data_IF_669125631684
#
_entry.id   IF_669125631684
#
_cell.length_a   1.000
_cell.length_b   1.000
_cell.length_c   1.000
_cell.angle_alpha   90.00
_cell.angle_beta   90.00
_cell.angle_gamma   90.00
#
_symmetry.space_group_name_H-M   'P 1'
#
loop_
_entity.id
_entity.type
_entity.pdbx_description
1 polymer ?
#
# COMPACT_ATOMS: atom_id res chain seq x y z
N UNK A 1 7.99 -13.18 30.12
CA UNK A 1 7.36 -12.35 29.15
C UNK A 1 8.24 -10.78 29.39
N UNK A 2 9.07 -11.21 27.66
CA UNK A 2 9.85 -9.64 27.34
C UNK A 2 8.60 -8.14 27.13
N UNK A 3 8.99 -7.81 28.25
CA UNK A 3 8.17 -6.18 28.13
C UNK A 3 8.21 -5.84 26.52
N UNK A 4 7.09 -5.68 26.14
CA UNK A 4 7.01 -5.02 24.78
C UNK A 4 7.20 -3.40 25.43
N UNK A 5 8.47 -2.44 25.35
CA UNK A 5 8.71 -0.95 25.95
C UNK A 5 8.05 -0.43 24.90
N UNK A 6 6.74 0.39 25.09
CA UNK A 6 6.10 1.06 23.98
C UNK A 6 7.22 2.03 23.64
N UNK A 7 7.23 2.23 22.12
CA UNK A 7 8.34 2.75 21.10
C UNK A 7 8.39 4.21 21.81
N UNK A 8 9.44 4.74 21.99
CA UNK A 8 9.64 6.40 22.50
C UNK A 8 9.05 7.49 21.62
N UNK A 9 8.06 8.16 21.81
CA UNK A 9 7.13 8.78 21.35
C UNK A 9 7.98 9.65 19.81
N UNK A 10 7.80 9.04 18.43
CA UNK A 10 8.63 9.55 17.75
C UNK A 10 9.16 11.43 17.67
N UNK A 11 10.32 11.60 17.74
CA UNK A 11 10.78 12.40 18.47
C UNK A 11 11.00 13.49 17.06
N UNK A 12 9.80 13.97 16.92
CA UNK A 12 9.26 15.36 15.55
C UNK A 12 10.59 15.89 15.17
N UNK A 13 11.16 16.78 16.24
CA UNK A 13 12.64 17.38 15.81
C UNK A 13 13.80 16.79 16.05
N UNK A 14 13.79 16.06 15.36
CA UNK A 14 15.79 15.37 14.56
C UNK A 14 16.36 16.79 13.95
N UNK A 15 17.53 16.79 13.65
CA UNK A 15 18.61 17.31 13.08
C UNK A 15 18.39 17.02 11.41
N UNK A 16 17.83 15.95 11.13
CA UNK A 16 17.24 15.54 9.73
C UNK A 16 16.25 16.03 9.55
N UNK A 17 15.09 16.00 10.32
CA UNK A 17 14.27 16.78 10.01
C UNK A 17 13.60 18.48 9.92
N UNK A 18 14.77 19.07 10.33
CA UNK A 18 15.07 20.13 10.57
C UNK A 18 15.87 20.69 9.19
N UNK A 19 16.68 19.83 8.83
CA UNK A 19 17.35 20.18 7.19
C UNK A 19 16.02 19.74 6.26
N UNK A 20 15.45 18.98 6.32
CA UNK A 20 14.08 19.16 5.32
C UNK A 20 13.36 19.96 5.54
N UNK A 21 13.12 20.74 6.59
CA UNK A 21 12.18 21.88 6.93
C UNK A 21 12.37 23.29 6.17
N UNK A 22 14.09 23.04 6.28
CA UNK A 22 14.70 24.27 5.82
C UNK A 22 14.77 24.06 4.78
N UNK A 23 14.87 22.77 3.55
CA UNK A 23 14.80 22.59 2.48
C UNK A 23 13.39 23.25 1.50
N UNK A 24 12.57 23.27 2.34
CA UNK A 24 11.36 23.93 2.19
C UNK A 24 10.64 25.01 2.34
N UNK A 25 11.46 25.69 3.46
CA UNK A 25 11.48 27.24 3.17
C UNK A 25 12.40 27.58 2.72
N UNK A 26 13.52 26.89 1.98
CA UNK A 26 14.31 27.96 1.10
C UNK A 26 13.67 27.93 -0.39
N UNK A 27 12.82 26.86 -0.62
CA UNK A 27 11.97 27.18 -2.16
C UNK A 27 11.51 28.02 -2.47
N UNK A 28 10.69 28.84 -1.98
CA UNK A 28 10.63 29.94 -2.58
C UNK A 28 11.68 31.22 -2.45
N UNK A 29 12.56 31.01 -1.63
CA UNK A 29 13.79 32.01 -1.35
C UNK A 29 14.45 31.89 -3.16
N UNK A 30 14.54 30.25 -3.49
CA UNK A 30 15.17 30.18 -4.96
C UNK A 30 14.40 30.39 -6.01
N UNK A 31 12.33 30.39 -6.14
CA UNK A 31 11.80 31.32 -6.83
C UNK A 31 11.98 32.73 -6.69
N UNK A 32 12.08 33.26 -5.90
CA UNK A 32 12.41 34.58 -6.39
C UNK A 32 13.77 35.41 -6.28
N UNK A 33 14.74 34.32 -6.21
CA UNK A 33 15.77 34.32 -6.97
C UNK A 33 16.17 34.75 -8.35
N UNK A 34 15.31 33.89 -8.86
CA UNK A 34 14.73 33.53 -10.17
C UNK A 34 14.29 34.19 -10.91
N UNK A 35 12.94 34.54 -10.59
CA UNK A 35 11.52 35.30 -11.10
C UNK A 35 11.46 37.21 -10.59
N UNK A 36 12.10 37.21 -9.83
CA UNK A 36 12.29 38.54 -9.24
C UNK A 36 12.64 39.50 -9.53
N UNK A 37 13.14 40.72 -10.00
CA UNK A 37 14.39 41.78 -10.22
C UNK A 37 14.67 42.24 -8.78
N UNK A 38 14.89 41.16 -7.94
CA UNK A 38 15.70 41.53 -6.34
C UNK A 38 16.88 42.39 -6.77
N UNK A 39 17.33 42.41 -7.53
CA UNK A 39 18.83 43.11 -7.67
C UNK A 39 18.97 44.48 -7.43
N UNK A 40 17.35 45.14 -8.05
CA UNK A 40 16.93 46.28 -8.24
C UNK A 40 16.40 46.49 -6.60
N UNK A 41 15.50 45.80 -6.06
CA UNK A 41 15.44 46.05 -4.44
C UNK A 41 15.89 46.36 -3.25
N UNK A 42 17.30 45.86 -3.68
CA UNK A 42 18.40 45.65 -2.56
C UNK A 42 19.57 46.84 -2.79
N UNK A 43 19.06 47.26 -4.17
CA UNK A 43 20.16 48.51 -4.44
C UNK A 43 21.48 47.98 -4.94
N UNK A 44 21.52 46.55 -5.63
CA UNK A 44 22.65 46.17 -6.28
C UNK A 44 22.63 46.04 -8.01
N UNK A 45 22.48 47.32 -8.74
CA UNK A 45 22.23 47.63 -10.04
C UNK A 45 23.52 46.50 -10.99
N UNK A 46 24.35 46.64 -10.60
CA UNK A 46 25.67 45.99 -10.74
C UNK A 46 25.40 44.39 -10.82
N UNK A 47 24.31 43.60 -10.52
CA UNK A 47 24.47 42.02 -10.73
C UNK A 47 23.46 42.36 -12.07
N UNK A 48 24.54 41.51 -13.27
CA UNK A 48 23.64 41.44 -14.47
C UNK A 48 22.75 39.91 -14.06
N UNK A 49 21.71 39.74 -15.43
CA UNK A 49 20.61 39.30 -15.98
C UNK A 49 21.42 37.64 -15.56
N UNK A 50 22.52 37.12 -15.97
CA UNK A 50 23.16 36.26 -16.55
C UNK A 50 24.07 36.10 -14.77
N UNK A 51 24.58 36.73 -14.25
CA UNK A 51 24.70 36.33 -12.79
C UNK A 51 23.56 36.26 -11.58
N UNK A 52 22.24 37.10 -11.79
CA UNK A 52 21.42 36.61 -10.94
C UNK A 52 21.13 34.87 -11.54
N UNK A 53 21.23 34.26 -12.60
CA UNK A 53 20.92 32.67 -13.13
C UNK A 53 21.59 32.26 -12.35
N UNK A 54 23.23 32.54 -12.34
CA UNK A 54 24.08 31.89 -11.66
C UNK A 54 23.55 32.05 -10.34
N UNK A 55 23.64 32.56 -9.52
CA UNK A 55 23.42 32.62 -8.42
C UNK A 55 21.84 31.83 -7.96
N UNK A 56 20.83 31.64 -8.50
CA UNK A 56 19.99 30.74 -9.00
C UNK A 56 20.27 29.76 -8.70
N UNK A 57 20.93 29.20 -9.65
CA UNK A 57 22.12 27.63 -10.19
C UNK A 57 22.22 27.43 -8.67
N UNK A 58 23.18 28.23 -8.13
CA UNK A 58 23.97 27.95 -6.88
C UNK A 58 22.71 27.42 -5.92
N UNK A 59 22.01 28.68 -5.45
CA UNK A 59 21.13 28.21 -4.41
C UNK A 59 20.55 27.08 -4.73
N UNK A 60 19.86 26.34 -6.41
CA UNK A 60 19.34 25.16 -6.18
C UNK A 60 19.77 23.93 -5.94
N UNK A 61 21.40 24.30 -6.24
CA UNK A 61 22.28 23.23 -6.22
C UNK A 61 22.37 22.65 -4.32
N UNK A 62 22.62 23.70 -3.83
CA UNK A 62 22.64 23.98 -2.48
C UNK A 62 21.11 23.37 -2.01
N UNK A 63 20.21 23.94 -2.34
CA UNK A 63 19.07 23.28 -1.66
C UNK A 63 18.82 21.86 -2.32
N UNK A 64 19.32 21.14 -3.35
CA UNK A 64 19.15 20.06 -4.11
C UNK A 64 20.31 19.25 -3.08
N UNK A 65 21.08 19.82 -3.09
CA UNK A 65 22.54 18.64 -2.11
C UNK A 65 22.01 18.21 -0.68
N UNK A 66 21.59 19.65 0.04
CA UNK A 66 20.90 18.86 1.33
C UNK A 66 20.16 17.84 1.38
N UNK A 67 19.40 17.02 0.15
CA UNK A 67 18.72 15.94 0.05
C UNK A 67 19.22 14.27 0.46
N UNK A 68 20.82 15.00 0.27
CA UNK A 68 21.57 13.89 0.87
C UNK A 68 21.92 13.77 2.31
N UNK A 69 22.00 15.74 2.61
CA UNK A 69 22.39 16.05 4.08
C UNK A 69 21.16 14.90 4.89
N UNK A 70 20.50 15.53 4.65
CA UNK A 70 19.37 15.17 5.94
C UNK A 70 19.51 13.12 5.92
N UNK A 71 18.94 12.48 4.49
CA UNK A 71 18.96 11.06 4.41
C UNK A 71 20.52 10.91 5.41
N UNK A 72 21.45 11.04 5.05
CA UNK A 72 22.80 10.59 5.59
C UNK A 72 22.74 10.90 7.27
N UNK A 73 22.20 11.69 7.66
CA UNK A 73 22.06 12.18 9.70
C UNK A 73 20.87 11.24 10.43
N UNK A 74 19.58 10.56 9.36
CA UNK A 74 18.69 10.11 9.69
C UNK A 74 19.76 8.69 9.40
N UNK A 75 20.26 7.97 9.11
CA UNK A 75 21.02 6.99 9.01
C UNK A 75 22.27 6.76 9.70
N UNK A 76 22.91 7.86 9.74
CA UNK A 76 23.87 7.22 10.90
C UNK A 76 23.85 7.62 12.19
N UNK A 77 22.55 8.33 12.65
CA UNK A 77 22.26 8.39 13.85
C UNK A 77 21.16 8.12 14.51
N UNK A 78 20.64 7.02 13.56
CA UNK A 78 19.55 6.25 13.73
C UNK A 78 18.15 6.90 14.10
N UNK A 79 17.92 7.95 13.89
CA UNK A 79 17.02 9.38 13.63
C UNK A 79 15.93 8.99 12.75
N UNK A 80 15.68 7.79 12.12
CA UNK A 80 14.69 7.44 11.00
C UNK A 80 13.39 7.44 11.94
N UNK A 81 12.45 8.71 11.23
CA UNK A 81 11.04 9.24 11.72
C UNK A 81 9.77 8.96 10.81
N UNK A 82 8.77 8.60 11.04
CA UNK A 82 7.78 8.79 10.07
C UNK A 82 7.50 9.96 9.23
N UNK A 83 7.65 11.05 10.19
CA UNK A 83 7.59 12.16 9.82
C UNK A 83 8.44 12.60 8.85
N UNK A 84 9.87 12.39 9.05
CA UNK A 84 10.88 12.00 7.79
C UNK A 84 10.72 11.64 6.62
N UNK A 85 10.33 9.89 6.61
CA UNK A 85 9.82 9.54 5.55
C UNK A 85 8.77 9.89 4.65
N UNK A 86 7.62 10.54 4.92
CA UNK A 86 6.82 11.34 4.67
C UNK A 86 7.35 12.90 4.06
N UNK A 87 8.08 13.43 4.67
CA UNK A 87 8.50 15.36 4.20
C UNK A 87 9.44 14.95 3.47
N UNK A 88 10.23 13.95 3.48
CA UNK A 88 11.50 13.90 2.10
C UNK A 88 11.17 13.70 1.02
N UNK A 89 10.32 12.65 0.17
CA UNK A 89 9.60 12.90 -0.85
C UNK A 89 8.70 13.81 -1.51
N UNK A 90 8.30 14.98 -0.35
CA UNK A 90 7.05 15.97 -0.64
C UNK A 90 8.62 16.79 -0.87
N UNK A 91 9.29 17.21 0.04
CA UNK A 91 10.51 18.66 -0.28
C UNK A 91 10.80 18.32 -1.21
N UNK A 92 11.22 17.24 -2.15
CA UNK A 92 12.15 16.75 -3.48
C UNK A 92 11.12 17.45 -4.33
N UNK A 93 9.77 17.09 -4.54
CA UNK A 93 8.51 17.27 -5.96
C UNK A 93 8.61 18.58 -5.84
N UNK A 94 8.53 19.44 -4.39
CA UNK A 94 8.33 20.98 -4.17
C UNK A 94 9.73 21.48 -5.36
N UNK A 95 10.76 21.36 -4.70
CA UNK A 95 11.71 22.07 -5.24
C UNK A 95 11.87 21.94 -6.74
N UNK A 96 11.49 20.90 -7.59
CA UNK A 96 12.08 20.72 -8.27
C UNK A 96 10.79 21.04 -9.24
N UNK A 97 9.73 20.79 -9.27
CA UNK A 97 8.09 21.31 -9.45
C UNK A 97 8.43 23.03 -9.84
N UNK A 98 8.87 23.93 -8.46
CA UNK A 98 9.53 24.95 -8.37
C UNK A 98 9.94 24.76 -9.43
N UNK A 99 11.07 24.54 -9.79
CA UNK A 99 12.07 25.02 -10.83
C UNK A 99 11.61 24.95 -11.89
N UNK A 100 10.91 23.91 -12.34
CA UNK A 100 10.60 23.53 -13.98
C UNK A 100 9.14 24.87 -13.92
N UNK A 101 8.58 25.03 -13.05
CA UNK A 101 7.51 25.93 -13.17
C UNK A 101 7.70 27.19 -13.66
N UNK A 102 9.33 27.73 -12.91
CA UNK A 102 9.99 28.81 -13.05
C UNK A 102 10.42 28.93 -14.33
N UNK A 103 11.31 27.97 -14.91
CA UNK A 103 11.93 27.77 -16.17
C UNK A 103 10.97 27.75 -17.13
N UNK A 104 9.42 27.41 -17.19
CA UNK A 104 8.47 27.61 -18.01
C UNK A 104 7.67 29.18 -18.19
N UNK A 105 7.70 29.44 -16.66
CA UNK A 105 7.51 31.18 -16.77
C UNK A 105 8.61 32.11 -17.52
N UNK A 106 9.55 32.03 -17.71
CA UNK A 106 11.07 32.63 -18.22
C UNK A 106 10.63 31.66 -19.86
N UNK A 107 9.93 31.27 -20.52
CA UNK A 107 9.91 30.89 -21.30
C UNK A 107 10.94 30.16 -22.02
N UNK A 108 12.24 29.84 -21.04
CA UNK A 108 13.12 28.87 -21.40
C UNK A 108 12.77 27.53 -21.38
N UNK A 109 11.94 26.61 -21.09
CA UNK A 109 11.35 25.11 -21.64
C UNK A 109 9.81 25.38 -21.53
N UNK A 110 9.84 24.67 -23.14
CA UNK A 110 8.30 24.38 -23.06
C UNK A 110 7.64 23.45 -22.12
N UNK A 111 6.27 23.88 -22.17
CA UNK A 111 5.75 23.37 -20.90
C UNK A 111 5.50 21.92 -20.98
N UNK A 112 5.34 21.15 -22.11
CA UNK A 112 5.15 19.69 -22.40
C UNK A 112 6.30 18.92 -21.94
N UNK A 113 7.64 18.92 -21.42
CA UNK A 113 8.16 18.32 -20.79
C UNK A 113 7.87 18.28 -19.32
N UNK A 114 7.70 19.46 -19.02
CA UNK A 114 7.15 20.05 -17.30
C UNK A 114 5.76 18.76 -17.26
N UNK A 115 4.80 18.75 -18.17
CA UNK A 115 3.63 18.31 -17.79
C UNK A 115 3.69 16.61 -17.49
N UNK A 116 4.81 16.06 -18.55
CA UNK A 116 5.02 14.63 -18.39
C UNK A 116 5.94 14.32 -16.81
N UNK A 117 6.72 15.34 -16.75
CA UNK A 117 7.30 15.26 -15.12
C UNK A 117 6.28 15.34 -14.56
N UNK A 118 5.28 16.29 -14.27
CA UNK A 118 4.39 15.95 -12.89
C UNK A 118 3.94 14.97 -13.33
N UNK A 119 3.50 14.78 -14.34
CA UNK A 119 1.70 13.73 -14.04
C UNK A 119 2.18 12.39 -14.13
N UNK A 120 3.57 11.83 -14.01
CA UNK A 120 4.25 10.72 -14.06
C UNK A 120 4.36 10.88 -12.46
N UNK A 121 4.91 12.11 -11.32
CA UNK A 121 5.31 12.22 -10.15
C UNK A 121 3.89 12.13 -9.36
N UNK A 122 2.86 12.38 -9.68
CA UNK A 122 1.44 11.92 -9.35
C UNK A 122 0.96 10.71 -9.64
N UNK A 123 1.11 10.16 -10.77
CA UNK A 123 0.95 8.71 -11.09
C UNK A 123 2.08 8.01 -10.68
N UNK A 124 3.18 7.89 -10.22
CA UNK A 124 3.86 7.38 -9.08
C UNK A 124 3.88 7.33 -7.83
N UNK A 125 3.05 8.54 -7.14
CA UNK A 125 2.77 8.78 -5.53
C UNK A 125 1.62 8.00 -5.45
N UNK A 126 0.66 8.19 -6.58
CA UNK A 126 -0.75 7.52 -5.84
C UNK A 126 -0.83 6.11 -6.19
N UNK A 127 0.06 5.54 -7.09
CA UNK A 127 0.14 3.80 -7.26
C UNK A 127 1.07 3.51 -5.92
N UNK A 128 2.03 4.02 -5.65
CA UNK A 128 2.46 3.78 -4.34
C UNK A 128 1.59 4.24 -3.38
N UNK A 129 0.60 5.00 -2.77
CA UNK A 129 -0.24 5.23 -1.88
C UNK A 129 -1.14 4.12 -2.31
N UNK A 130 -1.65 3.78 -2.74
CA UNK A 130 -2.76 2.61 -3.10
C UNK A 130 -1.70 1.38 -2.45
N UNK A 131 -0.81 1.21 -2.99
CA UNK A 131 -0.14 0.31 -2.78
C UNK A 131 0.32 -0.16 -1.33
N UNK A 132 0.69 1.08 -0.47
CA UNK A 132 0.95 0.94 0.96
C UNK A 132 -1.10 0.15 1.62
N UNK A 133 -1.83 1.20 0.81
CA UNK A 133 -3.33 0.96 1.43
C UNK A 133 -3.85 -0.57 0.86
N UNK A 134 -3.18 -0.97 1.02
CA UNK A 134 -3.67 -2.75 0.36
C UNK A 134 -2.18 -3.46 0.90
N UNK A 135 -1.35 -2.86 1.75
CA UNK A 135 -0.39 -3.64 2.35
C UNK A 135 1.13 -4.55 1.90
N UNK A 136 0.81 -3.47 0.74
CA UNK A 136 2.14 -3.87 -0.06
C UNK A 136 3.26 -2.44 -0.73
N UNK A 137 4.33 -2.64 0.40
CA UNK A 137 5.51 -1.45 -0.11
C UNK A 137 6.31 -1.97 -1.11
N UNK A 138 5.80 -0.86 -2.51
CA UNK A 138 6.56 -1.22 -3.86
C UNK A 138 7.77 -0.06 -3.71
N UNK A 139 9.21 -1.38 -3.41
CA UNK A 139 10.30 -0.57 -3.58
C UNK A 139 10.91 0.42 -4.40
N UNK A 140 11.81 1.57 -3.79
CA UNK A 140 12.09 2.56 -4.78
C UNK A 140 12.97 1.78 -5.93
N UNK A 141 12.65 2.55 -7.39
CA UNK A 141 13.46 1.95 -8.67
C UNK A 141 14.34 2.34 -8.81
N UNK A 142 15.68 2.10 -9.29
CA UNK A 142 16.95 2.44 -9.63
C UNK A 142 16.51 3.49 -10.96
N UNK A 143 15.64 3.47 -12.18
CA UNK A 143 15.14 4.46 -12.27
C UNK A 143 14.73 5.60 -11.99
N UNK A 144 13.99 5.56 -11.10
CA UNK A 144 13.26 6.21 -10.18
C UNK A 144 14.45 7.28 -9.83
N UNK A 145 15.71 6.43 -9.13
CA UNK A 145 16.94 7.76 -8.54
C UNK A 145 17.43 8.05 -9.87
N UNK A 146 17.64 7.28 -10.62
CA UNK A 146 18.92 8.16 -12.08
C UNK A 146 17.79 8.91 -12.33
N UNK A 147 16.39 8.85 -12.50
CA UNK A 147 15.92 10.36 -13.48
C UNK A 147 15.86 11.38 -12.13
N UNK A 148 15.98 11.22 -11.06
CA UNK A 148 16.33 12.63 -9.95
C UNK A 148 17.40 13.46 -10.52
N UNK A 149 18.27 12.75 -10.53
CA UNK A 149 19.70 13.19 -10.60
C UNK A 149 19.90 13.69 -12.05
N UNK A 150 19.50 13.26 -13.03
CA UNK A 150 19.26 13.83 -14.46
C UNK A 150 18.61 14.81 -14.73
N UNK A 151 17.40 14.85 -13.81
CA UNK A 151 16.26 15.93 -14.12
C UNK A 151 17.14 17.22 -13.09
N UNK A 152 17.97 17.23 -12.17
CA UNK A 152 18.41 18.15 -11.44
C UNK A 152 19.63 18.79 -12.56
N UNK A 153 20.33 17.97 -12.83
CA UNK A 153 21.45 18.48 -13.99
C UNK A 153 20.78 19.12 -14.95
N UNK A 154 19.44 18.91 -15.91
CA UNK A 154 18.60 19.11 -16.47
C UNK A 154 18.45 20.84 -16.06
N UNK A 155 17.60 20.79 -15.05
CA UNK A 155 17.34 22.30 -14.28
C UNK A 155 18.78 23.14 -14.27
N UNK A 156 19.36 22.59 -13.50
CA UNK A 156 21.17 23.58 -13.73
C UNK A 156 21.34 24.35 -14.81
N UNK A 157 21.31 23.08 -15.46
CA UNK A 157 21.83 23.52 -17.10
C UNK A 157 20.94 24.52 -17.67
N UNK A 158 19.20 24.01 -17.76
CA UNK A 158 18.47 25.46 -18.18
C UNK A 158 18.78 26.50 -17.56
N UNK A 159 18.95 26.36 -16.23
CA UNK A 159 19.36 27.74 -15.26
C UNK A 159 20.51 28.67 -15.72
N UNK A 160 22.00 27.59 -16.27
CA UNK A 160 22.62 28.39 -16.91
C UNK A 160 22.64 28.51 -18.51
N UNK A 161 21.75 28.06 -19.08
CA UNK A 161 21.83 28.23 -20.68
C UNK A 161 21.99 29.30 -21.03
N UNK A 162 21.06 30.78 -20.62
CA UNK A 162 21.15 31.67 -21.40
C UNK A 162 21.70 32.91 -20.35
N UNK A 163 23.27 32.20 -19.76
CA UNK A 163 23.94 33.08 -19.30
C UNK A 163 25.04 33.27 -20.49
N UNK A 164 25.07 32.96 -21.32
CA UNK A 164 25.50 31.85 -22.76
C UNK A 164 25.40 32.43 -23.73
N UNK A 165 24.65 34.37 -23.89
CA UNK A 165 23.30 34.69 -25.18
C UNK A 165 24.33 34.11 -26.55
N UNK A 166 23.31 33.71 -27.55
CA UNK A 166 23.64 34.53 -28.93
C UNK A 166 21.96 33.90 -29.54
N UNK A 167 21.90 34.64 -30.65
CA UNK A 167 20.49 35.43 -31.33
C UNK A 167 19.64 34.69 -31.94
N UNK A 168 20.06 33.58 -32.65
CA UNK A 168 19.50 32.64 -33.40
C UNK A 168 19.04 31.61 -33.79
N UNK A 169 18.26 31.21 -34.46
CA UNK A 169 17.46 29.94 -34.48
C UNK A 169 18.74 28.67 -35.38
N UNK A 170 19.22 28.92 -36.04
CA UNK A 170 20.57 28.33 -36.20
C UNK A 170 21.25 27.70 -35.76
N UNK A 171 21.53 28.96 -35.11
CA UNK A 171 23.04 29.23 -34.23
C UNK A 171 22.15 27.52 -32.62
N UNK A 172 20.71 28.02 -32.35
CA UNK A 172 20.80 26.45 -31.30
C UNK A 172 21.36 25.74 -31.44
N UNK A 173 21.13 24.86 -33.06
CA UNK A 173 21.70 23.17 -33.44
C UNK A 173 23.05 23.49 -32.84
N UNK A 174 23.97 24.25 -33.01
CA UNK A 174 25.41 24.93 -32.97
C UNK A 174 26.02 25.06 -31.68
N UNK A 175 25.02 25.16 -30.72
CA UNK A 175 25.68 26.01 -29.08
C UNK A 175 25.73 24.14 -28.07
N UNK A 176 27.04 23.82 -28.13
CA UNK A 176 27.06 22.93 -27.24
C UNK A 176 26.27 22.66 -25.50
N UNK A 177 26.05 24.10 -24.73
CA UNK A 177 24.89 24.33 -24.20
C UNK A 177 23.77 23.69 -24.22
N UNK A 178 22.79 24.24 -25.37
CA UNK A 178 21.93 23.93 -25.88
C UNK A 178 21.83 22.64 -25.93
N UNK A 179 22.39 22.21 -26.84
CA UNK A 179 22.87 20.61 -27.01
C UNK A 179 22.60 19.94 -25.82
N UNK A 180 23.47 19.84 -24.76
CA UNK A 180 23.67 19.48 -24.13
C UNK A 180 22.41 18.98 -23.07
N UNK A 181 22.22 20.62 -22.61
CA UNK A 181 20.68 20.77 -21.61
C UNK A 181 19.88 20.07 -22.20
N UNK A 182 19.17 19.95 -23.60
CA UNK A 182 18.76 19.44 -24.26
C UNK A 182 18.82 17.62 -23.99
N UNK A 183 19.95 17.40 -24.57
CA UNK A 183 20.36 15.75 -24.46
C UNK A 183 19.91 15.48 -23.03
N UNK A 184 20.06 15.90 -21.92
CA UNK A 184 20.65 15.75 -20.68
C UNK A 184 19.17 15.66 -20.41
N UNK A 185 18.14 16.79 -21.04
CA UNK A 185 16.48 16.64 -20.55
C UNK A 185 16.04 15.55 -21.05
N UNK A 186 16.23 15.00 -22.29
CA UNK A 186 15.38 13.71 -23.06
C UNK A 186 15.80 12.22 -22.08
N UNK A 187 17.05 12.77 -21.77
CA UNK A 187 17.64 11.48 -20.92
C UNK A 187 16.87 11.33 -19.73
N UNK A 188 16.47 12.93 -18.93
CA UNK A 188 15.46 12.76 -17.89
C UNK A 188 14.17 12.54 -18.17
N UNK A 189 13.79 12.68 -18.89
CA UNK A 189 12.25 12.14 -19.95
C UNK A 189 11.96 10.94 -20.57
N UNK A 190 13.41 9.98 -20.95
CA UNK A 190 13.10 8.61 -21.11
C UNK A 190 13.34 8.05 -19.55
N UNK A 191 14.36 8.44 -18.56
CA UNK A 191 13.96 7.45 -17.34
C UNK A 191 12.92 7.92 -16.74
N UNK A 192 12.45 9.16 -17.04
CA UNK A 192 10.88 9.69 -16.20
C UNK A 192 10.21 8.38 -16.43
N UNK A 193 9.75 8.21 -17.92
CA UNK A 193 8.66 7.29 -18.48
C UNK A 193 9.36 5.53 -18.30
N UNK A 194 10.45 5.31 -18.73
CA UNK A 194 11.15 3.97 -18.35
C UNK A 194 10.18 3.43 -16.26
N UNK A 195 10.98 4.56 -15.18
CA UNK A 195 10.52 4.94 -13.98
C UNK A 195 9.12 4.40 -14.20
N UNK A 196 7.80 5.52 -14.40
CA UNK A 196 6.45 4.80 -15.01
C UNK A 196 6.18 3.97 -14.80
N UNK A 197 6.57 3.13 -16.15
CA UNK A 197 6.21 2.19 -16.58
C UNK A 197 6.95 0.55 -16.00
N UNK A 198 8.37 0.83 -15.38
CA UNK A 198 8.36 0.06 -14.10
C UNK A 198 7.39 -0.07 -12.45
N UNK A 199 7.34 1.34 -12.12
CA UNK A 199 6.14 1.44 -11.12
C UNK A 199 4.46 0.88 -11.60
N UNK A 200 3.88 1.25 -13.01
CA UNK A 200 3.22 0.39 -13.15
C UNK A 200 3.35 -1.05 -13.55
N UNK A 201 4.07 -2.02 -14.22
CA UNK A 201 4.16 -2.93 -14.38
C UNK A 201 4.56 -3.99 -12.84
N UNK A 202 4.96 -3.06 -11.70
CA UNK A 202 5.12 -3.65 -10.78
C UNK A 202 3.95 -3.49 -10.09
N UNK A 203 2.97 -2.59 -10.32
CA UNK A 203 1.32 -2.35 -9.60
C UNK A 203 0.52 -3.26 -10.64
N UNK A 204 0.68 -3.36 -11.50
CA UNK A 204 0.10 -4.15 -12.06
C UNK A 204 -1.18 -5.54 -11.48
N UNK A 205 -0.43 -6.00 -10.66
CA UNK A 205 -1.45 -6.62 -9.85
C UNK A 205 -2.44 -6.07 -8.44
N UNK A 206 -1.97 -4.69 -8.90
CA UNK A 206 -2.66 -3.83 -7.77
C UNK A 206 -3.81 -3.65 -8.38
N UNK A 207 -3.13 -3.05 -9.55
CA UNK A 207 -4.28 -1.79 -10.90
C UNK A 207 -5.42 -3.36 -11.65
N UNK A 208 -5.09 -4.16 -11.58
CA UNK A 208 -5.68 -6.03 -12.47
C UNK A 208 -6.69 -6.20 -11.24
N UNK A 209 -6.95 -5.41 -10.45
CA UNK A 209 -7.90 -5.88 -9.72
C UNK A 209 -9.34 -5.05 -10.13
N UNK A 210 -9.10 -4.07 -10.83
CA UNK A 210 -9.91 -3.45 -11.45
C UNK A 210 -10.32 -3.45 -13.44
N UNK A 211 -9.10 -3.55 -14.17
CA UNK A 211 -9.12 -3.69 -15.56
C UNK A 211 -8.30 -5.08 -16.16
N UNK A 212 -8.88 -5.77 -16.96
CA UNK A 212 -7.99 -6.56 -17.39
C UNK A 212 -7.78 -8.05 -17.00
N UNK A 213 -8.75 -8.75 -17.06
CA UNK A 213 -8.43 -10.27 -17.18
C UNK A 213 -8.08 -10.59 -18.89
N UNK A 214 -6.87 -10.88 -18.72
CA UNK A 214 -6.35 -11.93 -20.08
C UNK A 214 -4.97 -12.44 -19.72
N UNK A 215 -5.30 -13.84 -19.95
CA UNK A 215 -3.88 -15.24 -20.10
C UNK A 215 -3.45 -15.37 -19.14
N UNK A 216 -3.66 -16.10 -17.57
CA UNK A 216 -2.59 -17.44 -17.19
C UNK A 216 -3.77 -18.94 -17.43
N UNK A 217 -3.25 -20.02 -17.53
CA UNK A 217 -4.22 -21.14 -18.10
C UNK A 217 -4.33 -21.58 -17.02
N UNK A 218 -6.00 -22.15 -16.74
CA UNK A 218 -6.56 -22.95 -15.94
C UNK A 218 -6.50 -22.95 -14.56
N UNK A 219 -7.32 -21.84 -14.00
CA UNK A 219 -7.87 -22.18 -12.85
C UNK A 219 -9.33 -21.99 -12.95
N UNK A 220 -10.18 -22.44 -12.41
CA UNK A 220 -12.23 -22.61 -12.17
C UNK A 220 -12.18 -21.42 -12.53
N UNK A 221 -13.36 -21.47 -13.00
CA UNK A 221 -14.06 -19.70 -13.99
C UNK A 221 -14.39 -19.15 -12.03
N UNK A 222 -13.43 -17.75 -11.80
CA UNK A 222 -13.71 -16.76 -10.82
C UNK A 222 -15.71 -16.24 -11.14
N UNK A 223 -16.17 -16.59 -10.28
CA UNK A 223 -17.36 -15.96 -10.03
C UNK A 223 -17.62 -14.08 -10.32
N UNK A 224 -18.30 -14.23 -11.67
CA UNK A 224 -18.37 -12.95 -12.32
C UNK A 224 -18.42 -11.80 -11.13
N UNK A 225 -18.39 -10.43 -11.33
CA UNK A 225 -18.05 -9.68 -10.18
C UNK A 225 -19.21 -9.61 -9.98
N UNK A 226 -20.59 -9.56 -10.26
CA UNK A 226 -21.99 -9.23 -9.90
C UNK A 226 -22.59 -10.69 -8.94
N UNK A 227 -21.69 -11.58 -8.83
CA UNK A 227 -21.72 -12.72 -8.14
C UNK A 227 -20.94 -12.42 -6.83
N UNK A 228 -20.20 -12.13 -6.57
CA UNK A 228 -19.27 -11.77 -6.03
C UNK A 228 -19.97 -10.09 -5.13
N UNK A 229 -20.16 -9.35 -5.90
CA UNK A 229 -21.06 -8.42 -5.11
C UNK A 229 -22.29 -8.71 -4.68
N UNK A 230 -22.87 -9.58 -4.73
CA UNK A 230 -24.54 -10.06 -4.71
C UNK A 230 -23.88 -10.93 -3.07
N UNK A 231 -22.78 -11.41 -3.16
CA UNK A 231 -22.51 -12.75 -1.78
C UNK A 231 -22.08 -11.65 -0.72
N UNK A 232 -21.51 -10.83 -0.86
CA UNK A 232 -21.10 -9.65 -0.15
C UNK A 232 -21.91 -9.39 0.66
N UNK A 233 -22.95 -8.54 -0.10
CA UNK A 233 -24.18 -8.09 0.18
C UNK A 233 -24.94 -9.06 1.42
N UNK A 234 -24.98 -10.44 1.34
CA UNK A 234 -25.58 -11.34 1.66
C UNK A 234 -24.82 -11.82 3.07
N UNK A 235 -23.64 -11.40 2.96
CA UNK A 235 -22.49 -11.83 4.13
C UNK A 235 -22.91 -10.91 5.21
N UNK A 236 -23.19 -8.99 4.68
CA UNK A 236 -23.19 -8.21 5.43
C UNK A 236 -24.60 -8.48 6.31
N UNK A 237 -25.44 -8.53 5.79
CA UNK A 237 -26.63 -8.82 5.99
C UNK A 237 -26.82 -10.11 7.32
N UNK A 238 -26.31 -11.38 6.10
CA UNK A 238 -25.87 -12.78 7.67
C UNK A 238 -25.50 -12.09 9.03
N UNK A 239 -24.65 -11.44 8.40
CA UNK A 239 -23.48 -10.76 10.27
C UNK A 239 -24.41 -10.15 10.79
N UNK A 240 -25.18 -9.56 10.70
CA UNK A 240 -26.16 -7.91 11.20
C UNK A 240 -26.98 -9.34 12.10
N UNK A 241 -27.80 -10.23 11.24
CA UNK A 241 -28.51 -11.30 12.20
C UNK A 241 -28.11 -11.96 13.31
N UNK A 242 -26.55 -12.54 12.95
CA UNK A 242 -26.35 -12.98 14.09
C UNK A 242 -25.64 -12.20 15.18
N UNK A 243 -25.13 -10.79 14.77
CA UNK A 243 -24.80 -9.99 15.99
C UNK A 243 -25.99 -9.86 16.78
N UNK A 244 -27.46 -9.53 16.04
CA UNK A 244 -28.69 -9.16 16.69
C UNK A 244 -29.10 -9.78 17.19
N UNK A 245 -29.42 -11.53 17.01
CA UNK A 245 -29.62 -12.56 18.32
C UNK A 245 -28.58 -12.56 18.89
N UNK A 246 -27.50 -12.60 18.67
CA UNK A 246 -26.54 -13.17 19.71
C UNK A 246 -26.70 -12.06 21.20
N UNK A 247 -27.07 -10.82 20.17
CA UNK A 247 -27.25 -9.81 21.20
C UNK A 247 -28.19 -9.98 22.28
N UNK A 248 -29.85 -10.05 21.21
CA UNK A 248 -30.94 -10.37 22.37
C UNK A 248 -31.28 -11.79 22.77
N UNK A 249 -30.70 -12.96 22.99
CA UNK A 249 -30.28 -13.72 23.21
C UNK A 249 -29.43 -13.61 24.90
N UNK A 250 -28.73 -12.37 24.48
CA UNK A 250 -27.63 -12.37 25.58
C UNK A 250 -26.34 -13.47 25.70
N UNK A 251 -26.99 -14.20 24.34
CA UNK A 251 -25.36 -15.00 24.00
C UNK A 251 -23.85 -14.37 23.09
N UNK A 252 -22.99 -15.71 23.26
CA UNK A 252 -21.39 -14.97 22.60
C UNK A 252 -21.30 -15.91 21.45
N UNK A 253 -20.93 -15.19 20.64
CA UNK A 253 -20.25 -15.86 19.78
C UNK A 253 -18.40 -15.59 19.29
N UNK A 254 -17.99 -16.76 18.91
CA UNK A 254 -16.53 -16.71 18.73
C UNK A 254 -16.06 -17.35 16.89
N UNK A 255 -14.56 -17.49 16.63
CA UNK A 255 -14.74 -17.87 15.24
C UNK A 255 -13.06 -18.21 15.58
N UNK A 256 -12.99 -19.81 14.93
CA UNK A 256 -11.80 -20.47 14.54
C UNK A 256 -11.05 -20.47 12.34
N UNK A 257 -10.63 -19.59 12.53
CA UNK A 257 -10.69 -19.43 10.94
C UNK A 257 -8.91 -20.02 10.29
N UNK A 258 -9.17 -20.66 8.93
CA UNK A 258 -7.78 -21.27 8.58
C UNK A 258 -8.26 -20.55 7.02
N UNK A 259 -8.87 -21.03 6.28
CA UNK A 259 -8.37 -20.17 4.47
C UNK A 259 -9.30 -19.29 4.19
N UNK A 260 -10.34 -18.57 5.31
CA UNK A 260 -10.90 -17.60 5.39
C UNK A 260 -10.27 -16.06 5.94
N UNK A 261 -8.92 -16.61 6.97
CA UNK A 261 -7.82 -16.30 7.49
C UNK A 261 -8.48 -14.37 8.40
N UNK A 262 -9.82 -14.94 8.78
CA UNK A 262 -10.10 -13.44 9.68
C UNK A 262 -11.20 -12.87 9.37
N UNK A 263 -11.69 -13.22 7.96
CA UNK A 263 -13.13 -12.70 7.47
C UNK A 263 -14.45 -12.73 8.08
N UNK A 264 -14.58 -14.26 8.65
CA UNK A 264 -15.53 -14.30 9.43
C UNK A 264 -15.74 -13.10 10.72
N UNK A 265 -14.84 -13.14 11.28
CA UNK A 265 -14.65 -12.40 12.94
C UNK A 265 -14.67 -10.56 12.05
N UNK A 266 -14.22 -10.28 10.89
CA UNK A 266 -14.05 -9.32 10.42
C UNK A 266 -15.79 -8.48 9.98
N UNK A 267 -16.62 -9.49 9.30
CA UNK A 267 -17.90 -9.25 9.04
C UNK A 267 -18.39 -9.08 10.40
N UNK A 268 -18.57 -10.00 11.41
CA UNK A 268 -18.88 -9.88 12.65
C UNK A 268 -18.77 -8.52 13.09
N UNK A 269 -17.45 -7.91 13.12
CA UNK A 269 -16.77 -6.71 14.04
C UNK A 269 -17.76 -5.79 12.95
N UNK A 270 -17.97 -5.47 11.39
CA UNK A 270 -18.15 -4.50 10.57
C UNK A 270 -19.68 -4.29 11.41
N UNK A 271 -20.26 -5.07 12.25
CA UNK A 271 -21.93 -4.95 12.39
C UNK A 271 -21.50 -3.99 13.84
N UNK A 272 -22.36 -2.41 13.66
CA UNK A 272 -22.54 -1.33 15.05
C UNK A 272 -22.62 -2.29 16.55
N UNK A 273 -21.79 -2.14 17.71
CA UNK A 273 -22.41 -2.84 18.81
C UNK A 273 -22.15 -4.14 18.96
N UNK A 274 -21.32 -5.00 17.91
CA UNK A 274 -20.79 -6.20 18.38
C UNK A 274 -20.20 -6.64 19.03
N UNK A 275 -19.35 -5.79 19.70
CA UNK A 275 -18.74 -5.54 20.81
C UNK A 275 -19.34 -6.35 22.26
N UNK A 276 -20.78 -6.12 21.80
CA UNK A 276 -21.74 -6.88 23.47
C UNK A 276 -21.83 -8.30 22.86
N UNK A 277 -21.57 -9.05 22.01
CA UNK A 277 -21.80 -10.30 22.14
C UNK A 277 -20.21 -11.32 20.76
N UNK A 278 -19.58 -10.24 20.63
CA UNK A 278 -18.29 -10.97 19.52
C UNK A 278 -17.46 -11.30 20.46
N UNK A 279 -16.63 -12.26 20.96
CA UNK A 279 -15.94 -12.66 21.58
C UNK A 279 -14.11 -12.06 21.15
N UNK A 280 -14.37 -12.84 19.93
CA UNK A 280 -13.21 -12.35 18.86
C UNK A 280 -12.87 -13.90 18.27
N UNK A 281 -11.72 -13.74 17.39
CA UNK A 281 -11.48 -14.86 16.36
C UNK A 281 -10.06 -15.70 16.60
N UNK A 282 -9.93 -16.60 16.13
CA UNK A 282 -8.35 -17.30 16.65
C UNK A 282 -8.10 -17.78 15.05
N UNK A 283 -6.93 -16.98 14.42
CA UNK A 283 -6.82 -17.60 13.16
C UNK A 283 -5.49 -18.46 12.91
N UNK A 284 -6.17 -19.29 12.92
CA UNK A 284 -5.08 -20.87 13.04
C UNK A 284 -4.65 -21.37 11.34
N UNK A 285 -3.96 -20.67 10.49
CA UNK A 285 -3.65 -20.71 8.81
C UNK A 285 -2.64 -22.29 9.02
N UNK A 286 -1.50 -22.32 9.92
CA UNK A 286 -0.80 -23.68 9.87
C UNK A 286 -0.97 -24.48 10.76
N UNK A 287 -0.99 -25.63 10.84
CA UNK A 287 -1.15 -26.90 12.13
C UNK A 287 -0.84 -26.64 12.98
N UNK A 288 0.16 -26.24 13.14
CA UNK A 288 1.02 -26.21 14.13
C UNK A 288 0.16 -24.80 15.37
N UNK A 289 -0.76 -24.15 15.06
CA UNK A 289 -1.50 -22.86 15.47
C UNK A 289 -2.81 -23.86 15.70
N UNK A 290 -2.53 -25.02 15.06
CA UNK A 290 -4.44 -25.27 15.23
C UNK A 290 -3.99 -26.13 16.42
N UNK A 291 -3.18 -27.09 16.84
CA UNK A 291 -2.84 -27.86 17.69
C UNK A 291 -2.26 -26.81 19.00
N UNK A 292 -1.82 -26.42 19.31
CA UNK A 292 -1.06 -25.63 19.93
C UNK A 292 -2.50 -24.23 20.95
N UNK A 293 -3.54 -23.86 20.39
CA UNK A 293 -4.12 -22.44 20.20
C UNK A 293 -5.65 -23.34 20.34
N UNK A 294 -5.80 -23.92 19.43
CA UNK A 294 -7.38 -24.82 19.28
C UNK A 294 -7.36 -26.23 20.12
N UNK A 295 -6.28 -26.86 20.28
CA UNK A 295 -6.03 -28.03 20.81
C UNK A 295 -6.29 -29.30 20.11
N UNK A 296 -6.41 -28.82 18.75
CA UNK A 296 -6.61 -29.99 17.64
C UNK A 296 -5.34 -31.50 17.82
N UNK A 297 -5.88 -32.67 17.96
CA UNK A 297 -4.85 -33.51 17.86
C UNK A 297 -4.06 -33.44 16.95
N UNK A 298 -2.48 -33.27 16.77
CA UNK A 298 -1.14 -33.76 16.43
C UNK A 298 -1.39 -34.90 15.49
N UNK A 299 -2.24 -35.96 16.07
CA UNK A 299 -1.95 -37.10 15.58
C UNK A 299 -3.35 -37.20 14.28
N UNK A 300 -3.82 -36.74 14.51
CA UNK A 300 -4.98 -36.19 13.80
C UNK A 300 -4.57 -35.73 12.80
N UNK A 301 -4.36 -34.41 12.68
CA UNK A 301 -3.46 -33.59 11.80
C UNK A 301 -2.57 -33.88 10.53
N UNK A 302 -1.95 -35.12 11.34
CA UNK A 302 -0.79 -36.01 10.73
C UNK A 302 -1.55 -37.14 10.30
N UNK A 303 -2.75 -37.91 10.18
CA UNK A 303 -3.20 -39.06 9.55
C UNK A 303 -4.27 -38.15 8.78
N UNK A 304 -5.20 -37.33 8.65
CA UNK A 304 -5.81 -37.14 8.44
C UNK A 304 -6.08 -35.98 7.43
N UNK A 305 -5.03 -34.89 7.81
CA UNK A 305 -4.27 -33.54 6.87
C UNK A 305 -5.44 -32.43 7.87
N UNK A 306 -5.17 -31.10 7.32
CA UNK A 306 -5.76 -30.13 8.05
C UNK A 306 -7.51 -30.25 7.64
N UNK A 307 -7.85 -30.75 6.31
CA UNK A 307 -9.17 -30.21 5.74
C UNK A 307 -10.05 -31.57 6.33
N UNK A 308 -10.61 -31.86 6.91
CA UNK A 308 -11.09 -32.97 7.81
C UNK A 308 -12.52 -32.65 8.90
N UNK A 309 -12.99 -33.78 9.08
CA UNK A 309 -14.20 -33.59 10.04
C UNK A 309 -13.83 -33.54 11.25
N UNK A 310 -12.94 -34.00 11.99
CA UNK A 310 -12.46 -34.20 13.36
C UNK A 310 -12.00 -32.65 13.67
N UNK A 311 -10.91 -31.87 12.66
CA UNK A 311 -10.16 -30.82 13.19
C UNK A 311 -11.14 -29.93 12.68
N UNK A 312 -12.66 -29.66 11.95
CA UNK A 312 -13.24 -28.52 12.01
C UNK A 312 -13.87 -29.01 13.70
N UNK A 313 -14.54 -30.13 13.85
CA UNK A 313 -14.84 -30.46 15.64
C UNK A 313 -13.83 -29.99 16.39
N UNK A 314 -12.97 -30.45 16.30
CA UNK A 314 -12.01 -29.91 17.29
C UNK A 314 -11.43 -28.11 17.71
N UNK A 315 -11.29 -27.63 16.18
CA UNK A 315 -11.08 -26.38 15.86
C UNK A 315 -12.17 -25.36 16.54
N UNK A 316 -13.51 -25.67 16.45
CA UNK A 316 -14.77 -25.43 16.95
C UNK A 316 -14.96 -25.58 18.96
N UNK A 317 -14.54 -26.40 18.90
CA UNK A 317 -14.62 -26.59 20.77
C UNK A 317 -13.45 -26.13 21.40
N UNK A 318 -12.25 -25.90 20.74
CA UNK A 318 -11.22 -24.91 20.71
C UNK A 318 -11.68 -23.61 20.98
N UNK A 319 -12.10 -23.15 20.04
CA UNK A 319 -12.20 -21.75 19.76
C UNK A 319 -13.29 -21.34 20.76
N UNK A 320 -14.49 -22.30 21.07
CA UNK A 320 -15.89 -21.99 22.46
C UNK A 320 -14.67 -22.04 23.71
N UNK A 321 -14.17 -22.86 24.10
CA UNK A 321 -13.30 -22.64 25.28
C UNK A 321 -12.29 -21.59 25.54
N UNK A 322 -11.37 -21.41 24.64
CA UNK A 322 -10.17 -20.33 24.38
C UNK A 322 -10.92 -18.87 24.25
N UNK A 323 -12.16 -18.79 23.55
CA UNK A 323 -12.32 -17.21 23.93
C UNK A 323 -13.84 -17.01 24.68
N UNK A 324 -14.23 -18.34 25.68
CA UNK A 324 -15.10 -18.18 26.55
C UNK A 324 -16.43 -17.78 26.10
N UNK A 325 -17.05 -17.98 24.84
CA UNK A 325 -18.05 -17.63 24.20
C UNK A 325 -19.23 -19.05 24.30
N UNK A 326 -20.36 -18.90 23.82
CA UNK A 326 -21.19 -19.74 24.14
C UNK A 326 -21.80 -20.57 22.68
N UNK A 327 -21.64 -19.80 21.90
CA UNK A 327 -21.53 -20.27 20.81
C UNK A 327 -19.96 -20.05 19.55
N UNK A 328 -19.78 -20.92 19.07
CA UNK A 328 -18.22 -20.99 18.04
C UNK A 328 -18.35 -21.55 16.80
N UNK A 329 -17.80 -21.14 15.66
CA UNK A 329 -17.89 -21.65 14.89
C UNK A 329 -16.51 -21.37 14.20
N UNK A 330 -15.90 -22.47 13.31
CA UNK A 330 -14.54 -23.15 12.88
C UNK A 330 -14.65 -23.40 10.89
N UNK A 331 -13.64 -23.17 10.73
CA UNK A 331 -13.59 -23.56 9.32
C UNK A 331 -12.19 -23.87 8.89
N UNK A 332 -11.65 -25.34 7.98
CA UNK A 332 -10.86 -25.35 7.33
C UNK A 332 -11.27 -26.02 5.91
N UNK A 333 -10.22 -25.72 4.83
CA UNK A 333 -10.54 -26.68 3.45
C UNK A 333 -9.77 -25.55 2.78
N UNK A 334 -9.34 -25.90 1.45
CA UNK A 334 -8.94 -25.90 0.28
C UNK A 334 -9.56 -23.95 -1.04
N UNK A 335 -9.29 -23.12 -0.67
CA UNK A 335 -9.80 -22.02 -0.95
C UNK A 335 -9.09 -22.28 -2.91
N UNK A 336 -8.08 -23.24 -2.73
CA UNK A 336 -7.31 -22.98 -4.00
C UNK A 336 -6.71 -21.65 -4.60
N UNK A 337 -5.64 -21.51 -5.78
CA UNK A 337 -6.25 -22.58 -6.94
C UNK A 337 -5.22 -23.84 -7.14
N UNK A 338 -4.30 -23.57 -5.78
CA UNK A 338 -3.60 -24.98 -5.40
C UNK A 338 -4.21 -25.43 -4.08
N UNK A 339 -3.12 -26.92 -4.36
CA UNK A 339 -3.46 -27.34 -2.52
C UNK A 339 -4.83 -28.45 -2.62
N UNK A 340 -5.13 -29.16 -4.05
CA UNK A 340 -6.45 -29.98 -3.66
C UNK A 340 -5.49 -31.14 -3.37
N UNK A 341 -6.06 -32.18 -2.61
CA UNK A 341 -5.61 -33.24 -1.74
C UNK A 341 -6.32 -34.31 -2.50
N UNK A 342 -5.35 -36.20 -2.72
CA UNK A 342 -6.76 -36.88 -3.22
C UNK A 342 -8.30 -37.02 -2.51
N UNK A 343 -9.13 -36.90 -2.64
CA UNK A 343 -10.41 -36.88 -2.34
C UNK A 343 -10.90 -36.18 -2.01
N UNK A 344 -10.38 -34.84 -1.97
CA UNK A 344 -10.17 -33.18 -1.67
C UNK A 344 -10.05 -32.06 -2.90
N UNK A 345 -10.67 -31.84 -3.32
CA UNK A 345 -11.05 -30.94 -4.83
C UNK A 345 -10.64 -29.68 -4.05
N UNK A 346 -10.09 -28.87 -4.81
CA UNK A 346 -10.29 -27.28 -4.56
C UNK A 346 -11.65 -26.58 -4.38
N UNK A 347 -12.31 -26.09 -3.13
CA UNK A 347 -13.16 -26.01 -3.06
C UNK A 347 -13.91 -26.78 -2.19
N UNK A 348 -13.46 -27.70 -1.11
CA UNK A 348 -13.44 -28.48 -0.04
C UNK A 348 -13.58 -27.87 1.46
N UNK A 349 -14.01 -27.45 1.88
CA UNK A 349 -14.34 -27.21 2.95
C UNK A 349 -15.22 -27.78 4.22
N UNK A 350 -14.39 -28.06 5.35
CA UNK A 350 -15.54 -28.09 6.40
C UNK A 350 -15.85 -27.07 7.46
N UNK A 351 -17.13 -27.12 7.82
CA UNK A 351 -17.56 -26.09 8.80
C UNK A 351 -17.55 -26.81 10.12
N UNK A 352 -17.24 -26.30 11.10
CA UNK A 352 -17.50 -26.94 12.35
C UNK A 352 -18.47 -26.22 13.02
N UNK A 353 -18.96 -26.16 14.43
CA UNK A 353 -19.98 -25.86 15.48
C UNK A 353 -20.14 -26.36 16.34
N UNK A 354 -19.65 -25.50 17.72
CA UNK A 354 -19.72 -26.00 18.82
C UNK A 354 -20.76 -24.69 19.89
N UNK A 355 -21.63 -25.71 20.68
CA UNK A 355 -21.92 -24.95 21.91
C UNK A 355 -21.65 -25.95 23.08
N UNK A 356 -21.58 -25.42 24.12
CA UNK A 356 -21.91 -25.91 25.40
C UNK A 356 -22.57 -27.18 25.33
N UNK A 357 -23.87 -27.44 24.56
CA UNK A 357 -24.61 -28.85 24.21
C UNK A 357 -24.24 -29.79 23.30
N UNK A 358 -23.79 -29.46 22.20
CA UNK A 358 -23.81 -29.57 21.04
C UNK A 358 -22.62 -29.52 19.97
N UNK A 359 -21.45 -30.26 19.78
CA UNK A 359 -20.43 -30.20 18.62
C UNK A 359 -21.43 -30.89 17.28
N UNK A 360 -20.91 -30.28 15.74
CA UNK A 360 -21.14 -30.93 14.61
C UNK A 360 -20.43 -30.15 13.77
N UNK A 361 -20.23 -30.96 12.28
CA UNK A 361 -19.54 -30.31 11.39
C UNK A 361 -19.66 -31.10 10.21
N UNK A 362 -19.94 -29.78 9.08
CA UNK A 362 -20.60 -30.29 7.57
C UNK A 362 -19.51 -29.92 7.07
N UNK A 363 -19.17 -30.76 5.83
CA UNK A 363 -18.49 -30.72 4.63
C UNK A 363 -19.22 -29.66 3.61
N UNK A 364 -18.50 -29.05 2.63
CA UNK A 364 -19.16 -28.22 1.78
C UNK A 364 -17.99 -28.03 0.69
N UNK A 365 -19.01 -28.68 -0.72
CA UNK A 365 -17.80 -27.94 -2.31
C UNK A 365 -18.09 -26.93 -2.63
N UNK A 366 -17.33 -25.56 -2.72
CA UNK A 366 -17.91 -24.34 -3.19
C UNK A 366 -17.34 -24.43 -4.63
N UNK A 367 -18.08 -23.93 -5.74
CA UNK A 367 -17.52 -23.22 -6.59
C UNK A 367 -17.04 -22.09 -6.94
N UNK A 368 -16.07 -21.67 -8.09
CA UNK A 368 -15.55 -20.88 -8.06
C UNK A 368 -14.14 -20.41 -8.10
N UNK A 369 -13.57 -19.22 -8.07
CA UNK A 369 -12.16 -18.75 -7.94
C UNK A 369 -11.98 -18.89 -6.61
N UNK A 370 -10.50 -18.57 -5.61
CA UNK A 370 -10.15 -18.34 -4.53
C UNK A 370 -11.33 -17.69 -3.33
N UNK A 371 -11.52 -16.39 -3.93
CA UNK A 371 -12.39 -15.51 -3.15
C UNK A 371 -13.58 -15.91 -3.27
N UNK A 372 -14.31 -16.43 -3.78
CA UNK A 372 -15.68 -16.79 -4.31
C UNK A 372 -15.87 -18.33 -3.44
N UNK A 373 -15.03 -19.02 -3.06
CA UNK A 373 -14.67 -20.10 -2.40
C UNK A 373 -14.55 -19.34 -0.56
N UNK A 374 -13.55 -18.40 0.19
CA UNK A 374 -13.89 -18.00 1.11
C UNK A 374 -14.95 -17.09 1.26
N UNK A 375 -15.45 -16.36 0.47
CA UNK A 375 -17.03 -15.74 0.49
C UNK A 375 -17.85 -16.68 1.08
N UNK A 376 -18.16 -17.72 -0.05
CA UNK A 376 -19.11 -18.63 0.53
C UNK A 376 -18.68 -19.27 2.03
N UNK A 377 -17.77 -19.44 2.09
CA UNK A 377 -17.59 -19.89 3.35
C UNK A 377 -17.82 -19.64 4.22
N UNK A 378 -17.60 -17.69 4.48
CA UNK A 378 -18.25 -16.61 5.46
C UNK A 378 -19.66 -16.85 5.60
N UNK A 379 -20.65 -16.89 4.39
CA UNK A 379 -21.87 -16.79 4.73
C UNK A 379 -22.29 -17.76 5.17
N UNK A 380 -22.12 -19.35 4.79
CA UNK A 380 -22.08 -20.54 5.47
C UNK A 380 -21.99 -20.27 6.97
N UNK A 381 -20.87 -20.02 6.93
CA UNK A 381 -20.49 -20.32 8.67
C UNK A 381 -21.12 -19.50 9.28
N UNK A 382 -21.54 -17.83 8.73
CA UNK A 382 -22.67 -16.93 9.54
C UNK A 382 -23.65 -17.83 9.94
N UNK A 383 -24.64 -18.40 8.41
CA UNK A 383 -25.97 -18.80 8.74
C UNK A 383 -25.63 -20.43 10.03
N UNK A 384 -24.81 -20.99 9.80
CA UNK A 384 -24.45 -22.09 11.17
C UNK A 384 -24.32 -21.59 12.47
N UNK A 385 -24.06 -20.49 12.55
CA UNK A 385 -23.88 -19.65 13.51
C UNK A 385 -25.77 -18.93 13.91
N UNK A 386 -25.90 -18.51 12.95
CA UNK A 386 -27.72 -18.21 13.73
C UNK A 386 -28.33 -19.10 13.97
N UNK A 387 -27.79 -20.51 13.11
CA UNK A 387 -28.99 -21.87 13.60
C UNK A 387 -28.47 -21.86 14.79
N UNK A 388 -27.46 -22.27 15.16
CA UNK A 388 -26.94 -22.58 16.57
C UNK A 388 -27.90 -21.77 17.76
N UNK A 389 -27.45 -20.45 17.27
CA UNK A 389 -28.15 -19.10 18.62
C UNK A 389 -29.34 -19.49 18.32
N UNK A 390 -30.38 -20.01 17.67
CA UNK A 390 -31.78 -20.16 17.59
C UNK A 390 -32.25 -21.50 19.06
N UNK A 391 -31.12 -21.92 19.27
CA UNK A 391 -30.95 -23.08 20.39
C UNK A 391 -30.99 -22.51 22.11
N UNK A 392 -30.70 -21.16 22.19
CA UNK A 392 -30.44 -20.14 23.01
C UNK A 392 -31.73 -19.22 23.36
#
# INVERSE_FOLDING_TARGET
MTTIQPTAPDKLWTPANIVTLIRICLVPVFVLAILSPWPEWVGLPGITMEAKCVIAAGIFILISCTDWIDGYLARSRGEVTDFGKFMDPLADKILVTAALIALVELAVLPGWPVLIILAREFIVSGIRMVAASKGTVIAASWYGKAKTVFQIIAIVLFLLKDSLTFTTAAGAFTNPMFVLSWTVMVIALILTVMSMLDYLVKARHLLKGSAGAKTAKAAAPSAAPTEIAALQKAIDEQARIVVEKATAAGATVATAESLTGGLIAAMLTSVPGSSASVRGGIVSYVNEVKAELLGVSEDVLARQGAVDELVALQMARGALRELGSDVSVAVTGIAGPTGAEPGKPVGTVWIGCATAKKTHAACHHFEGGREAVRLQTVLIALRTMEEALASF
#
